data_IF_298183099956
#
_entry.id   IF_298183099956
#
_cell.length_a   1.000
_cell.length_b   1.000
_cell.length_c   1.000
_cell.angle_alpha   90.00
_cell.angle_beta   90.00
_cell.angle_gamma   90.00
#
_symmetry.space_group_name_H-M   'P 1'
#
loop_
_entity.id
_entity.type
_entity.pdbx_description
1 polymer ?
#
# COMPACT_ATOMS: atom_id res chain seq x y z
N UNK A 1 27.78 -6.47 19.30
CA UNK A 1 27.31 -5.17 18.91
C UNK A 1 25.84 -5.03 19.06
N UNK A 2 25.26 -4.06 19.35
CA UNK A 2 24.01 -4.02 19.44
C UNK A 2 23.47 -4.19 18.30
N UNK A 3 22.04 -5.49 17.59
CA UNK A 3 21.28 -5.41 17.17
C UNK A 3 20.59 -4.46 16.80
N UNK A 4 19.88 -3.44 16.46
CA UNK A 4 19.25 -2.31 16.64
C UNK A 4 18.29 -2.87 15.10
N UNK A 5 18.72 -3.79 14.54
CA UNK A 5 17.20 -3.93 13.61
C UNK A 5 15.88 -4.09 14.47
N UNK A 6 15.05 -3.40 15.61
CA UNK A 6 13.95 -3.37 16.06
C UNK A 6 12.97 -3.53 14.66
N UNK A 7 12.92 -5.04 13.99
CA UNK A 7 12.02 -5.06 12.81
C UNK A 7 10.83 -4.15 13.41
N UNK A 8 10.57 -3.03 12.56
CA UNK A 8 9.57 -1.83 12.46
C UNK A 8 8.15 -2.92 12.27
N UNK A 9 7.12 -3.42 13.32
CA UNK A 9 6.53 -4.18 13.77
C UNK A 9 5.26 -3.69 12.31
N UNK A 10 5.00 -2.33 11.89
CA UNK A 10 4.34 -2.33 11.12
C UNK A 10 4.64 -2.26 10.00
N UNK A 11 6.14 -2.30 9.48
CA UNK A 11 6.93 -2.83 7.93
C UNK A 11 6.73 -4.35 8.21
N UNK A 12 6.73 -5.39 8.83
CA UNK A 12 6.61 -6.53 8.83
C UNK A 12 4.77 -7.20 8.73
N UNK A 13 4.03 -6.57 9.59
CA UNK A 13 2.67 -6.48 9.12
C UNK A 13 2.62 -6.12 7.58
N UNK A 14 3.02 -5.19 7.22
CA UNK A 14 2.82 -4.63 5.62
C UNK A 14 3.25 -5.33 4.95
N UNK A 15 4.43 -5.69 4.98
CA UNK A 15 5.09 -6.99 3.78
C UNK A 15 4.01 -8.19 3.69
N UNK A 16 3.71 -9.13 5.13
CA UNK A 16 3.00 -10.10 4.88
C UNK A 16 1.97 -9.73 4.14
N UNK A 17 0.93 -8.57 4.15
CA UNK A 17 -0.23 -7.75 3.50
C UNK A 17 0.31 -7.80 2.48
N UNK A 18 1.21 -7.61 1.67
CA UNK A 18 1.73 -6.84 0.26
C UNK A 18 2.06 -8.32 -0.48
N UNK A 19 2.44 -9.64 0.32
CA UNK A 19 2.42 -10.68 -0.18
C UNK A 19 1.11 -11.39 -0.67
N UNK A 20 0.68 -11.37 0.01
CA UNK A 20 -1.20 -11.76 -0.11
C UNK A 20 -1.36 -11.95 -1.41
N UNK A 21 -2.32 -13.07 -2.00
CA UNK A 21 -2.72 -12.67 -3.09
C UNK A 21 -3.87 -11.42 -3.53
N UNK A 22 -3.58 -10.83 -4.77
CA UNK A 22 -4.56 -9.90 -5.24
C UNK A 22 -6.02 -10.20 -4.66
N UNK A 23 -6.42 -11.49 -5.78
CA UNK A 23 -7.79 -11.87 -5.33
C UNK A 23 -8.31 -11.90 -4.14
N UNK A 24 -7.19 -11.98 -2.72
CA UNK A 24 -7.82 -11.19 -1.51
C UNK A 24 -8.03 -9.89 -0.94
N UNK A 25 -7.69 -9.11 -2.09
CA UNK A 25 -7.54 -7.34 -1.99
C UNK A 25 -9.28 -7.12 -1.18
N UNK A 26 -10.50 -7.89 -2.36
CA UNK A 26 -11.71 -7.50 -1.82
C UNK A 26 -12.41 -8.12 -0.23
N UNK A 27 -11.23 -9.14 0.15
CA UNK A 27 -11.82 -9.99 1.27
C UNK A 27 -11.65 -8.93 2.72
N UNK A 28 -10.20 -7.85 2.53
CA UNK A 28 -10.19 -6.78 3.29
C UNK A 28 -11.35 -6.00 3.69
N UNK A 29 -11.40 -5.20 5.43
CA UNK A 29 -12.26 -4.21 5.43
C UNK A 29 -11.61 -3.11 4.70
N UNK A 30 -12.58 -2.18 4.07
CA UNK A 30 -12.09 -1.29 3.73
C UNK A 30 -11.31 -0.38 4.36
N UNK A 31 -11.36 0.19 5.48
CA UNK A 31 -10.50 0.53 6.30
C UNK A 31 -9.01 0.50 6.04
N UNK A 32 -8.77 -1.06 6.16
CA UNK A 32 -7.80 -2.10 5.95
C UNK A 32 -6.88 -1.93 4.78
N UNK A 33 -7.48 -1.86 4.03
CA UNK A 33 -7.09 -1.28 2.41
C UNK A 33 -6.49 -0.39 2.13
N UNK A 34 -7.54 0.72 2.52
CA UNK A 34 -6.99 2.87 2.65
C UNK A 34 -5.71 2.42 3.59
N UNK A 35 -5.81 1.87 5.11
CA UNK A 35 -4.56 2.08 5.52
C UNK A 35 -2.84 1.44 4.84
N UNK A 36 -3.47 0.03 4.38
CA UNK A 36 -2.47 -0.48 3.33
C UNK A 36 -2.10 0.33 2.51
N UNK A 37 -2.27 1.27 1.67
CA UNK A 37 -2.68 2.31 0.10
C UNK A 37 -1.61 3.19 1.14
N UNK A 38 -2.09 3.88 2.34
CA UNK A 38 -0.81 5.08 2.81
C UNK A 38 0.11 4.50 3.27
N UNK A 39 0.17 3.15 4.01
CA UNK A 39 1.49 2.34 4.39
C UNK A 39 2.47 2.35 3.51
N UNK A 40 2.19 1.75 2.21
CA UNK A 40 2.13 1.75 0.52
C UNK A 40 2.97 3.19 0.54
N UNK A 41 2.42 3.69 0.55
CA UNK A 41 3.08 5.15 -0.13
C UNK A 41 4.00 5.63 0.61
N UNK A 42 4.30 5.29 2.17
CA UNK A 42 5.53 6.17 3.06
C UNK A 42 6.23 4.72 3.15
N UNK A 43 5.88 3.69 1.98
CA UNK A 43 7.32 1.95 2.53
C UNK A 43 8.35 2.78 2.43
N UNK A 44 8.99 3.48 1.97
CA UNK A 44 10.43 4.46 1.84
C UNK A 44 10.54 4.92 3.48
N UNK A 45 9.48 5.86 4.17
CA UNK A 45 9.40 6.03 5.51
C UNK A 45 9.70 4.92 6.58
N UNK A 46 8.44 4.02 5.86
CA UNK A 46 8.57 3.25 7.30
C UNK A 46 9.77 2.13 6.73
N UNK A 47 10.89 2.23 6.02
CA UNK A 47 12.30 1.41 6.22
C UNK A 47 13.10 2.60 6.90
N UNK A 48 13.29 3.44 6.75
CA UNK A 48 14.23 4.32 7.78
C UNK A 48 13.80 4.75 8.56
N UNK A 49 12.72 4.51 8.86
CA UNK A 49 11.81 5.15 11.02
C UNK A 49 10.94 3.95 11.01
N UNK A 50 11.28 3.85 12.90
CA UNK A 50 10.11 2.78 13.34
C UNK A 50 8.97 2.73 13.69
N UNK A 51 8.54 4.02 12.70
CA UNK A 51 6.87 4.61 12.76
C UNK A 51 6.15 5.59 11.96
N UNK A 52 5.35 5.74 11.88
CA UNK A 52 4.48 7.31 10.61
C UNK A 52 4.27 7.93 12.30
N UNK A 53 4.58 9.48 11.64
CA UNK A 53 3.98 10.44 12.73
C UNK A 53 2.71 10.36 11.87
N UNK A 54 1.69 11.02 13.14
CA UNK A 54 0.24 11.08 12.54
C UNK A 54 0.09 12.16 11.42
N UNK A 55 0.73 13.12 11.32
CA UNK A 55 0.71 14.36 10.39
C UNK A 55 0.74 13.84 9.19
N UNK A 56 1.70 12.67 8.87
CA UNK A 56 2.35 12.43 7.60
C UNK A 56 1.15 11.19 7.62
N UNK A 57 0.66 11.00 7.97
CA UNK A 57 -0.49 10.03 7.89
C UNK A 57 -1.70 10.32 7.36
N UNK A 58 -1.82 11.73 7.72
CA UNK A 58 -3.33 12.43 7.98
C UNK A 58 -3.00 12.98 6.30
N UNK A 59 -2.07 13.67 5.81
CA UNK A 59 -1.68 14.24 4.27
C UNK A 59 -1.73 12.94 3.76
N UNK A 60 -1.19 11.70 3.83
CA UNK A 60 -1.03 10.69 2.59
C UNK A 60 -2.95 10.24 2.09
N UNK A 61 -3.81 10.28 3.76
CA UNK A 61 -4.68 9.57 3.77
C UNK A 61 -5.57 9.70 2.10
N UNK A 62 -6.11 11.35 2.30
CA UNK A 62 -7.10 11.30 0.44
C UNK A 62 -6.21 10.09 -0.57
N UNK A 63 -4.95 10.92 -0.84
CA UNK A 63 -4.20 9.88 -1.70
C UNK A 63 -4.68 8.40 -1.88
N UNK A 64 -4.17 8.08 -0.45
CA UNK A 64 -4.39 6.38 -0.24
C UNK A 64 -6.06 6.13 -0.27
N UNK A 65 -7.11 7.15 0.10
CA UNK A 65 -8.26 6.19 -0.66
C UNK A 65 -8.68 6.54 -2.26
N UNK A 66 -8.15 7.79 -3.12
CA UNK A 66 -7.71 7.47 -4.50
C UNK A 66 -7.23 5.93 -4.92
N UNK A 67 -6.18 5.81 -4.32
CA UNK A 67 -5.30 4.73 -4.54
C UNK A 67 -6.04 3.62 -4.38
N UNK A 68 -6.69 3.35 -3.33
CA UNK A 68 -7.53 2.16 -3.25
C UNK A 68 -8.76 2.17 -4.06
N UNK A 69 -9.32 3.16 -4.63
CA UNK A 69 -10.68 2.91 -5.42
C UNK A 69 -10.27 2.81 -6.71
N UNK A 70 -9.42 2.92 -7.18
CA UNK A 70 -8.26 2.56 -8.25
C UNK A 70 -8.13 1.50 -8.65
N UNK A 71 -7.37 0.86 -7.21
CA UNK A 71 -6.78 -0.57 -7.04
C UNK A 71 -7.96 -1.58 -7.26
N UNK A 72 -9.19 -1.36 -6.25
CA UNK A 72 -10.27 -1.92 -6.43
C UNK A 72 -10.97 -2.14 -7.96
N UNK A 73 -11.39 -0.75 -8.63
CA UNK A 73 -11.67 -0.65 -9.71
C UNK A 73 -10.55 -1.53 -10.90
N UNK A 74 -9.57 -1.46 -11.17
CA UNK A 74 -8.41 -2.02 -11.50
C UNK A 74 -8.43 -3.78 -11.79
N UNK A 75 -8.36 -4.10 -10.49
CA UNK A 75 -8.90 -5.68 -9.98
C UNK A 75 -10.05 -6.25 -10.41
N UNK A 76 -11.20 -5.32 -10.37
CA UNK A 76 -12.10 -5.81 -11.37
C UNK A 76 -12.24 -5.99 -12.84
N UNK A 77 -11.54 -4.91 -13.40
CA UNK A 77 -11.44 -4.76 -14.80
C UNK A 77 -10.33 -6.11 -14.96
N UNK A 78 -9.32 -6.10 -14.35
CA UNK A 78 -8.28 -7.03 -15.01
C UNK A 78 -7.89 -7.94 -13.88
N UNK A 79 -8.58 -8.73 -13.70
CA UNK A 79 -8.33 -9.82 -11.70
C UNK A 79 -6.98 -11.23 -12.53
N UNK A 80 -6.89 -11.24 -13.48
CA UNK A 80 -5.96 -12.10 -13.97
C UNK A 80 -4.52 -11.04 -14.09
N UNK A 81 -4.26 -10.04 -14.11
CA UNK A 81 -3.03 -9.01 -14.38
C UNK A 81 -2.52 -9.15 -13.03
N UNK A 82 -2.59 -9.28 -11.58
CA UNK A 82 -2.04 -8.96 -10.61
C UNK A 82 -1.97 -10.54 -9.41
N UNK A 83 -0.73 -10.71 -9.38
CA UNK A 83 0.07 -12.17 -8.69
C UNK A 83 -0.52 -11.55 -7.51
N UNK A 84 -0.20 -10.38 -6.76
CA UNK A 84 0.53 -10.10 -5.52
C UNK A 84 -0.55 -8.80 -4.83
N UNK A 85 -1.30 -8.52 -3.75
CA UNK A 85 -1.50 -7.11 -3.53
C UNK A 85 -0.34 -5.84 -3.73
N UNK A 86 0.68 -6.54 -3.59
CA UNK A 86 2.11 -5.38 -4.51
C UNK A 86 1.81 -5.15 -5.32
N UNK A 87 1.62 -5.81 -6.25
CA UNK A 87 1.50 -6.26 -7.83
C UNK A 87 0.74 -5.27 -8.09
N UNK A 88 -0.38 -4.99 -7.59
CA UNK A 88 -1.78 -4.58 -7.85
C UNK A 88 -1.22 -3.08 -7.28
N UNK A 89 -0.89 -2.68 -6.17
CA UNK A 89 -0.54 -0.95 -5.49
C UNK A 89 0.88 -0.75 -6.43
N UNK A 90 2.00 -1.21 -6.74
CA UNK A 90 2.65 -0.90 -7.83
C UNK A 90 2.06 -0.84 -8.67
N UNK A 91 1.50 -1.74 -9.85
CA UNK A 91 0.86 -0.79 -11.44
C UNK A 91 -0.37 -0.07 -10.91
N UNK A 92 -1.15 -0.29 -10.06
CA UNK A 92 -1.87 1.01 -9.54
C UNK A 92 -0.93 2.83 -9.53
N UNK A 93 -0.19 2.62 -8.71
CA UNK A 93 0.71 3.85 -8.82
C UNK A 93 1.39 4.39 -9.96
N UNK A 94 1.67 3.31 -10.70
CA UNK A 94 2.86 3.59 -12.03
C UNK A 94 1.41 4.15 -12.76
N UNK A 95 0.27 3.80 -13.06
CA UNK A 95 -1.08 4.45 -13.68
C UNK A 95 -1.27 5.88 -13.19
N UNK A 96 -1.23 6.04 -11.85
CA UNK A 96 -1.28 7.35 -11.31
C UNK A 96 -0.58 8.39 -11.37
N UNK A 97 0.73 8.21 -11.37
CA UNK A 97 2.17 8.92 -11.80
C UNK A 97 1.99 8.53 -13.46
N UNK A 98 1.48 8.13 -14.31
CA UNK A 98 1.85 8.61 -15.83
C UNK A 98 0.22 9.50 -15.67
N UNK A 99 -0.45 9.47 -15.46
CA UNK A 99 -1.90 10.09 -15.71
C UNK A 99 -1.46 12.11 -14.92
N UNK A 100 -0.74 11.66 -14.52
CA UNK A 100 -0.27 13.76 -14.05
C UNK A 100 0.81 14.47 -14.86
N UNK A 101 0.97 13.49 -15.87
CA UNK A 101 2.66 13.45 -17.43
C UNK A 101 1.74 14.64 -18.60
N UNK A 102 0.25 15.09 -18.50
CA UNK A 102 -0.07 15.55 -19.63
C UNK A 102 -0.82 16.61 -19.14
#
# INVERSE_FOLDING_TARGET
>A
MKNLRKKNPLLAALQDTLQRPATGWPELPLQDRIDCCAQFLLLPVLKKQAGLSVEMHDKIMPVAVDLERQASALLVDQPRLFKSIRDLLDKTTALFLMATEE
#
